data_IF_937617186971
#
_entry.id   IF_937617186971
#
_cell.length_a   1.000
_cell.length_b   1.000
_cell.length_c   1.000
_cell.angle_alpha   90.00
_cell.angle_beta   90.00
_cell.angle_gamma   90.00
#
_symmetry.space_group_name_H-M   'P 1'
#
loop_
_entity.id
_entity.type
_entity.pdbx_description
1 polymer ?
#
# COMPACT_ATOMS: atom_id res chain seq x y z
N UNK A 1 -12.57 59.71 17.43
CA UNK A 1 -11.42 58.67 16.92
C UNK A 1 -11.93 57.64 17.81
N UNK A 2 -12.46 56.33 17.11
CA UNK A 2 -12.97 55.69 18.11
C UNK A 2 -11.66 54.17 17.87
N UNK A 3 -11.40 54.06 19.06
CA UNK A 3 -10.71 52.92 19.28
C UNK A 3 -10.98 51.60 19.31
N UNK A 4 -10.73 50.83 18.20
CA UNK A 4 -11.05 49.92 17.62
C UNK A 4 -10.23 48.51 18.62
N UNK A 5 -10.70 48.39 20.03
CA UNK A 5 -9.99 47.76 20.90
C UNK A 5 -9.92 46.12 20.18
N UNK A 6 -9.38 45.36 19.59
CA UNK A 6 -9.23 44.54 19.19
C UNK A 6 -8.71 43.43 20.04
N UNK A 7 -9.90 42.76 20.83
CA UNK A 7 -10.02 41.55 22.02
C UNK A 7 -9.50 40.59 20.59
N UNK A 8 -8.56 40.51 20.76
CA UNK A 8 -7.95 38.79 20.04
C UNK A 8 -7.78 38.15 21.50
N UNK A 9 -8.90 37.08 21.36
CA UNK A 9 -8.81 36.26 22.71
C UNK A 9 -7.27 35.40 22.65
N UNK A 10 -6.53 35.85 23.62
CA UNK A 10 -5.57 35.17 23.92
C UNK A 10 -6.01 34.08 25.16
N UNK A 11 -5.81 32.77 23.98
CA UNK A 11 -6.48 31.43 24.53
C UNK A 11 -5.43 31.39 26.02
N UNK A 12 -5.39 31.39 27.15
CA UNK A 12 -4.02 31.13 28.25
C UNK A 12 -3.68 29.66 27.65
N UNK A 13 -2.71 30.17 27.91
CA UNK A 13 -1.58 28.95 27.51
C UNK A 13 -2.10 27.67 28.19
N UNK A 14 -2.88 27.43 28.94
CA UNK A 14 -3.28 25.77 29.69
C UNK A 14 -4.36 25.40 28.88
N UNK A 15 -5.35 26.41 28.51
CA UNK A 15 -6.62 25.51 27.60
C UNK A 15 -5.43 25.30 26.24
N UNK A 16 -4.65 25.92 25.46
CA UNK A 16 -3.95 25.47 24.57
C UNK A 16 -3.28 24.12 25.01
N UNK A 17 -2.37 23.76 25.70
CA UNK A 17 -1.95 22.87 26.08
C UNK A 17 -2.60 21.66 26.32
N UNK A 18 -3.93 22.09 26.80
CA UNK A 18 -5.47 21.21 26.85
C UNK A 18 -5.93 20.68 25.61
N UNK A 19 -5.87 21.72 24.59
CA UNK A 19 -6.07 21.08 23.08
C UNK A 19 -5.30 20.63 22.32
N UNK A 20 -3.54 20.65 22.13
CA UNK A 20 -2.50 19.54 21.54
C UNK A 20 -2.97 18.68 22.50
N UNK A 21 -2.85 18.18 24.27
CA UNK A 21 -2.59 16.82 24.39
C UNK A 21 -4.05 16.25 24.02
N UNK A 22 -4.96 16.69 24.13
CA UNK A 22 -6.39 16.35 23.44
C UNK A 22 -5.73 15.62 21.92
N UNK A 23 -5.08 16.23 21.08
CA UNK A 23 -5.13 16.74 19.63
C UNK A 23 -4.22 15.11 18.94
N UNK A 24 -3.25 15.48 20.14
CA UNK A 24 -1.80 14.22 20.20
C UNK A 24 -2.85 12.92 20.62
N UNK A 25 -3.89 12.92 22.09
CA UNK A 25 -4.28 11.87 21.98
C UNK A 25 -4.97 11.46 20.91
N UNK A 26 -5.89 12.36 20.40
CA UNK A 26 -6.67 11.58 19.41
C UNK A 26 -6.12 11.33 18.54
N UNK A 27 -4.69 11.59 17.77
CA UNK A 27 -3.31 11.18 16.51
C UNK A 27 -3.20 9.49 17.71
N UNK A 28 -2.75 9.23 18.25
CA UNK A 28 -2.69 8.09 19.14
C UNK A 28 -3.72 6.85 18.76
N UNK A 29 -4.58 7.21 19.43
CA UNK A 29 -6.01 6.49 19.05
C UNK A 29 -6.40 6.14 17.23
N UNK A 30 -5.73 7.08 16.60
CA UNK A 30 -6.17 6.87 15.43
C UNK A 30 -5.21 6.05 14.37
N UNK A 31 -3.93 6.05 15.13
CA UNK A 31 -2.58 5.17 15.15
C UNK A 31 -3.18 3.55 15.76
N UNK A 32 -3.30 3.35 16.66
CA UNK A 32 -3.85 2.20 16.80
C UNK A 32 -5.05 1.46 16.20
N UNK A 33 -5.73 2.37 15.46
CA UNK A 33 -7.23 1.92 14.88
C UNK A 33 -6.58 1.43 13.53
N UNK A 34 -5.61 2.52 12.60
CA UNK A 34 -4.33 2.26 11.22
C UNK A 34 -3.67 0.77 11.69
N UNK A 35 -3.20 0.79 12.57
CA UNK A 35 -2.65 -0.80 13.31
C UNK A 35 -3.47 -2.04 12.73
N UNK A 36 -4.92 -1.82 13.67
CA UNK A 36 -5.46 -2.89 13.26
C UNK A 36 -5.99 -3.16 12.06
N UNK A 37 -6.37 -2.19 11.44
CA UNK A 37 -6.62 -2.12 9.90
C UNK A 37 -5.29 -3.08 9.05
N UNK A 38 -3.88 -2.44 9.24
CA UNK A 38 -3.15 -3.04 8.32
C UNK A 38 -2.98 -4.90 9.06
N UNK A 39 -3.28 -5.31 9.83
CA UNK A 39 -3.07 -6.74 10.39
C UNK A 39 -4.39 -7.49 9.82
N UNK A 40 -5.58 -6.73 9.90
CA UNK A 40 -7.08 -7.15 9.00
C UNK A 40 -6.59 -7.83 7.39
N UNK A 41 -6.12 -6.45 6.85
CA UNK A 41 -5.50 -6.62 5.12
C UNK A 41 -3.85 -7.72 5.24
N UNK A 42 -3.04 -8.15 6.03
CA UNK A 42 -2.10 -8.65 6.24
C UNK A 42 -2.91 -10.59 6.41
N UNK A 43 -3.67 -10.48 7.70
CA UNK A 43 -4.10 -11.55 7.61
C UNK A 43 -5.34 -12.14 6.64
N UNK A 44 -6.60 -10.99 6.04
CA UNK A 44 -6.72 -11.44 4.88
C UNK A 44 -5.70 -11.88 3.57
N UNK A 45 -4.73 -11.55 3.08
CA UNK A 45 -3.77 -12.09 2.93
C UNK A 45 -3.10 -13.14 2.52
N UNK A 46 -3.13 -13.58 4.09
CA UNK A 46 -2.38 -14.95 4.08
C UNK A 46 -3.41 -15.80 3.64
N UNK A 47 -4.50 -15.99 4.12
CA UNK A 47 -5.64 -16.54 3.96
C UNK A 47 -6.45 -16.95 2.61
N UNK A 48 -6.14 -15.67 1.72
CA UNK A 48 -6.21 -15.66 0.19
C UNK A 48 -5.08 -16.44 -0.82
N UNK A 49 -4.19 -16.29 -0.14
CA UNK A 49 -2.82 -17.40 -0.39
C UNK A 49 -2.65 -18.79 -0.13
N UNK A 50 -3.59 -18.76 1.10
CA UNK A 50 -3.74 -20.52 1.87
C UNK A 50 -4.89 -20.91 1.21
N UNK A 51 -5.52 -20.87 -0.17
CA UNK A 51 -6.43 -20.86 -0.34
C UNK A 51 -7.96 -20.94 -0.07
N UNK A 52 -7.66 -20.64 1.46
CA UNK A 52 -9.21 -20.46 2.64
C UNK A 52 -10.21 -19.06 2.14
N UNK A 53 -9.55 -18.19 1.64
CA UNK A 53 -10.30 -17.65 0.96
C UNK A 53 -10.46 -17.28 -0.34
N UNK A 54 -11.45 -16.72 -1.17
CA UNK A 54 -12.18 -16.65 -2.71
C UNK A 54 -11.61 -15.24 -2.58
N UNK A 55 -11.40 -14.89 -4.02
CA UNK A 55 -11.10 -13.75 -4.65
C UNK A 55 -12.08 -12.60 -4.22
N UNK A 56 -13.36 -12.92 -4.31
CA UNK A 56 -14.60 -11.98 -4.06
C UNK A 56 -14.58 -11.31 -2.87
N UNK A 57 -13.97 -12.28 -1.52
CA UNK A 57 -13.74 -12.21 -0.33
C UNK A 57 -12.75 -11.57 -0.08
N UNK A 58 -11.47 -11.78 -0.55
CA UNK A 58 -10.44 -10.82 -0.37
C UNK A 58 -10.49 -9.46 -0.82
N UNK A 59 -11.06 -9.66 -2.10
CA UNK A 59 -11.18 -8.29 -2.73
C UNK A 59 -12.04 -7.02 -2.16
N UNK A 60 -13.19 -7.92 -1.28
CA UNK A 60 -14.60 -7.06 -0.41
C UNK A 60 -13.54 -6.86 1.07
N UNK A 61 -12.93 -7.50 1.61
CA UNK A 61 -11.70 -6.97 2.64
C UNK A 61 -10.93 -5.93 1.86
N UNK A 62 -10.40 -6.43 1.11
CA UNK A 62 -9.48 -5.24 0.46
C UNK A 62 -9.98 -3.67 0.45
N UNK A 63 -11.26 -3.64 -0.21
CA UNK A 63 -12.55 -2.48 0.05
C UNK A 63 -12.45 -1.75 1.33
N UNK A 64 -13.13 -2.69 2.23
CA UNK A 64 -13.46 -2.68 3.39
C UNK A 64 -12.11 -2.14 4.40
N UNK A 65 -11.08 -2.20 3.97
CA UNK A 65 -9.94 -1.69 4.92
C UNK A 65 -8.82 -0.14 4.22
N UNK A 66 -9.20 -0.02 2.84
CA UNK A 66 -9.22 1.04 1.96
C UNK A 66 -9.90 2.30 2.34
N UNK A 67 -11.65 1.41 2.67
CA UNK A 67 -11.86 2.66 2.91
C UNK A 67 -11.67 3.29 4.40
N UNK A 68 -11.48 2.26 5.45
CA UNK A 68 -11.23 2.65 6.43
C UNK A 68 -9.59 3.61 6.78
N UNK A 69 -8.99 3.15 5.82
CA UNK A 69 -7.77 3.67 5.34
C UNK A 69 -7.41 5.66 5.33
N UNK A 70 -8.54 5.86 4.03
CA UNK A 70 -9.01 7.13 3.96
C UNK A 70 -9.84 7.51 4.78
N UNK A 71 -10.68 7.21 5.51
CA UNK A 71 -11.67 7.67 7.08
C UNK A 71 -10.55 7.92 8.22
N UNK A 72 -9.56 7.21 8.49
CA UNK A 72 -8.55 7.24 9.66
C UNK A 72 -7.36 8.66 8.92
N UNK A 73 -7.48 8.75 7.81
CA UNK A 73 -6.24 9.63 7.33
C UNK A 73 -6.89 11.02 7.44
N UNK A 74 -8.19 10.61 6.93
CA UNK A 74 -8.88 12.16 6.83
C UNK A 74 -9.28 13.17 8.69
N UNK A 75 -9.45 11.94 9.29
CA UNK A 75 -8.96 12.15 11.07
C UNK A 75 -7.90 12.71 11.30
N UNK A 76 -7.21 12.30 11.03
CA UNK A 76 -5.28 12.60 11.26
C UNK A 76 -4.83 13.84 10.47
N UNK A 77 -5.81 14.28 8.90
CA UNK A 77 -5.18 15.08 8.64
C UNK A 77 -5.46 16.75 9.28
N UNK A 78 -7.33 16.04 10.03
CA UNK A 78 -7.75 17.21 10.62
C UNK A 78 -7.04 17.47 11.85
N UNK A 79 -6.51 16.70 12.58
CA UNK A 79 -5.15 16.76 13.69
C UNK A 79 -3.94 17.70 13.39
N UNK A 80 -3.55 17.40 12.47
CA UNK A 80 -2.58 17.93 11.72
C UNK A 80 -2.58 19.07 11.31
N UNK A 81 -3.55 19.84 10.95
CA UNK A 81 -4.33 21.11 10.70
C UNK A 81 -4.90 21.58 11.64
N UNK A 82 -5.36 20.92 12.45
CA UNK A 82 -5.20 22.08 14.08
C UNK A 82 -4.17 22.31 15.01
N UNK A 83 -2.95 21.30 14.94
CA UNK A 83 -1.64 21.69 15.74
C UNK A 83 -1.01 22.49 15.10
N UNK A 84 -0.87 22.37 13.18
CA UNK A 84 0.25 23.44 12.89
C UNK A 84 -0.36 24.80 12.42
N UNK A 85 -1.78 25.16 13.14
CA UNK A 85 -1.88 26.52 12.87
C UNK A 85 -2.89 27.17 11.71
N UNK A 86 -3.13 28.68 11.43
CA UNK A 86 -3.80 28.66 10.32
C UNK A 86 -2.98 29.11 9.00
N UNK A 87 -1.61 28.64 8.81
CA UNK A 87 -0.37 28.61 8.24
C UNK A 87 -0.93 27.14 7.51
N UNK A 88 -0.94 26.26 8.46
CA UNK A 88 -0.99 24.48 7.92
C UNK A 88 -2.43 24.55 7.11
N UNK A 89 -3.14 24.62 7.92
CA UNK A 89 -4.58 24.34 7.38
C UNK A 89 -4.95 25.14 5.95
N UNK A 90 -4.23 26.55 5.30
CA UNK A 90 -4.24 26.56 3.98
C UNK A 90 -3.94 26.10 3.08
N UNK A 91 -2.83 25.20 3.33
CA UNK A 91 -2.32 24.24 2.49
C UNK A 91 -3.01 22.68 2.00
N UNK A 92 -3.90 22.25 3.62
CA UNK A 92 -4.45 20.94 2.61
C UNK A 92 -5.68 21.20 2.14
N UNK A 93 -6.27 22.79 2.41
CA UNK A 93 -7.95 22.89 1.37
C UNK A 93 -7.36 22.66 -0.37
N UNK A 94 -6.18 22.27 -0.94
CA UNK A 94 -5.98 22.21 -1.86
C UNK A 94 -5.73 20.50 -2.16
N UNK A 95 -5.84 19.51 -1.36
CA UNK A 95 -5.23 17.98 -1.64
C UNK A 95 -6.53 17.69 -1.60
N UNK A 96 -7.64 18.25 -2.16
CA UNK A 96 -9.01 16.89 -2.85
C UNK A 96 -8.41 16.06 -4.01
N UNK A 97 -8.65 15.19 -4.21
CA UNK A 97 -8.49 14.41 -4.68
C UNK A 97 -8.97 14.51 -6.49
N UNK A 98 -8.04 15.21 -7.09
CA UNK A 98 -8.34 14.42 -8.33
C UNK A 98 -6.89 13.91 -8.92
N UNK A 99 -7.19 12.73 -9.68
CA UNK A 99 -6.35 11.43 -9.38
C UNK A 99 -5.12 12.70 -11.14
N UNK A 100 -3.91 12.78 -10.76
CA UNK A 100 -2.83 12.89 -11.53
C UNK A 100 -1.72 12.86 -10.96
N UNK A 101 -1.03 11.52 -11.58
CA UNK A 101 0.20 10.92 -11.70
C UNK A 101 1.61 11.90 -12.19
N UNK A 102 2.48 12.68 -11.33
CA UNK A 102 3.41 13.04 -11.65
C UNK A 102 4.72 12.96 -11.12
N UNK A 103 5.62 12.02 -11.61
CA UNK A 103 7.13 12.25 -11.48
C UNK A 103 7.73 13.51 -10.71
N UNK A 104 8.49 13.72 -9.80
CA UNK A 104 9.25 14.42 -10.07
C UNK A 104 10.65 14.46 -8.94
N UNK A 105 11.68 13.56 -8.95
CA UNK A 105 12.75 13.98 -8.58
C UNK A 105 13.15 14.89 -7.18
N UNK A 106 14.16 14.29 -6.10
CA UNK A 106 14.98 13.84 -5.38
C UNK A 106 15.50 15.85 -5.26
N UNK A 107 15.50 16.22 -4.02
CA UNK A 107 16.69 16.84 -3.83
C UNK A 107 17.07 16.65 -2.08
N UNK A 108 18.28 15.92 -2.09
CA UNK A 108 18.85 15.12 -0.75
C UNK A 108 19.78 16.45 0.18
N UNK A 109 18.94 16.52 1.53
CA UNK A 109 19.54 17.87 2.60
C UNK A 109 19.73 16.17 3.44
N UNK A 110 21.21 16.40 3.49
CA UNK A 110 21.99 15.62 4.73
C UNK A 110 21.41 16.11 5.65
N UNK A 111 21.20 15.56 6.66
CA UNK A 111 21.15 16.05 8.31
C UNK A 111 21.80 14.68 9.16
N UNK A 112 22.70 14.47 10.11
CA UNK A 112 23.11 13.88 11.06
C UNK A 112 22.28 13.53 12.28
N UNK A 113 22.13 12.22 12.54
CA UNK A 113 20.94 12.24 13.82
C UNK A 113 22.26 12.56 15.12
N UNK A 114 21.94 13.62 15.93
CA UNK A 114 22.56 14.13 17.23
C UNK A 114 21.41 13.12 18.19
N UNK A 115 22.02 12.68 18.77
CA UNK A 115 21.52 11.77 19.84
C UNK A 115 20.98 12.92 21.21
N UNK A 116 19.88 12.80 21.69
CA UNK A 116 19.69 13.18 22.98
C UNK A 116 20.06 14.43 23.84
N UNK A 117 18.88 15.73 23.11
CA UNK A 117 19.18 16.69 23.61
C UNK A 117 17.44 16.99 24.15
N UNK A 118 17.04 17.04 25.58
CA UNK A 118 15.70 17.15 26.27
C UNK A 118 15.27 18.36 24.99
N UNK A 119 14.70 18.42 24.02
CA UNK A 119 13.75 19.11 23.18
C UNK A 119 12.99 20.26 23.63
N UNK A 120 13.08 21.12 24.08
CA UNK A 120 12.30 22.15 24.57
C UNK A 120 11.34 22.51 23.46
N UNK A 121 9.98 21.61 23.91
CA UNK A 121 8.49 21.92 22.89
C UNK A 121 8.05 23.54 23.51
N UNK A 122 8.31 24.50 22.21
CA UNK A 122 7.74 25.63 22.69
C UNK A 122 6.07 25.35 21.61
N UNK A 123 5.18 26.12 22.81
CA UNK A 123 4.22 25.78 22.91
C UNK A 123 3.28 26.27 21.40
N UNK A 124 4.12 27.45 20.39
CA UNK A 124 3.75 27.88 19.65
C UNK A 124 4.17 27.18 18.12
N UNK A 125 4.80 25.65 18.25
CA UNK A 125 5.62 25.49 17.34
C UNK A 125 4.92 24.58 16.51
N UNK A 126 5.23 24.93 14.79
CA UNK A 126 4.61 23.57 14.39
C UNK A 126 5.06 22.26 14.53
N UNK A 127 6.11 21.80 15.70
CA UNK A 127 6.71 20.68 15.90
C UNK A 127 5.96 19.45 15.68
N UNK A 128 4.95 19.34 16.61
CA UNK A 128 3.93 18.66 17.00
C UNK A 128 2.74 18.10 15.51
N UNK A 129 2.97 18.92 14.78
CA UNK A 129 2.45 18.53 13.60
C UNK A 129 3.28 18.27 12.70
N UNK A 130 4.45 18.66 12.80
CA UNK A 130 5.86 17.86 11.67
C UNK A 130 5.86 16.21 12.36
N UNK A 131 5.95 16.35 13.88
CA UNK A 131 6.65 15.06 14.41
C UNK A 131 4.65 13.86 13.39
N UNK A 132 3.55 14.25 13.50
CA UNK A 132 2.21 13.63 12.75
C UNK A 132 2.63 13.27 11.43
N UNK A 133 2.84 14.34 10.81
CA UNK A 133 3.02 14.38 9.38
C UNK A 133 4.24 13.61 8.81
N UNK A 134 5.40 13.49 10.04
CA UNK A 134 6.84 11.81 9.76
C UNK A 134 5.84 10.42 9.87
N UNK A 135 5.19 10.55 10.61
CA UNK A 135 4.47 9.13 11.15
C UNK A 135 3.60 9.15 9.96
N UNK A 136 2.94 9.86 9.10
CA UNK A 136 2.06 9.86 8.05
C UNK A 136 2.76 9.47 7.12
N UNK A 137 3.86 9.87 6.61
CA UNK A 137 5.12 9.55 5.55
C UNK A 137 5.08 8.51 5.42
N UNK A 138 5.69 8.25 6.86
CA UNK A 138 6.70 6.49 6.80
C UNK A 138 5.39 5.49 7.17
N UNK A 139 4.39 5.63 7.30
CA UNK A 139 3.25 4.88 7.08
C UNK A 139 2.31 4.50 5.74
N UNK A 140 2.65 5.45 5.08
CA UNK A 140 2.52 5.83 3.40
C UNK A 140 3.27 4.75 2.80
N UNK A 141 4.56 4.72 3.22
CA UNK A 141 5.33 4.11 2.58
C UNK A 141 5.43 2.35 2.71
N UNK A 142 5.57 2.40 4.13
CA UNK A 142 5.41 1.11 5.44
C UNK A 142 3.75 0.12 4.15
N UNK A 143 2.80 0.97 3.86
CA UNK A 143 1.47 0.35 3.28
C UNK A 143 2.03 0.18 1.64
N UNK A 144 3.05 1.43 1.08
CA UNK A 144 3.13 0.58 -0.30
C UNK A 144 4.42 -0.31 -0.43
N UNK A 145 5.09 -0.80 0.48
CA UNK A 145 6.33 -1.83 0.35
C UNK A 145 5.13 -2.82 0.41
N UNK A 146 4.20 -2.99 1.63
CA UNK A 146 3.23 -3.80 1.84
C UNK A 146 2.68 -4.54 0.86
N UNK A 147 2.07 -3.79 -0.13
CA UNK A 147 1.16 -3.97 -1.09
C UNK A 147 2.61 -4.40 -2.30
N UNK A 148 3.54 -3.99 -2.11
CA UNK A 148 4.40 -4.18 -3.04
C UNK A 148 4.81 -5.68 -2.97
N UNK A 149 5.24 -5.91 -1.96
CA UNK A 149 5.54 -7.49 -1.20
C UNK A 149 4.58 -8.27 -1.32
N UNK A 150 2.95 -8.47 -1.02
CA UNK A 150 2.33 -8.99 -1.39
C UNK A 150 2.02 -9.48 -2.71
N UNK A 151 2.05 -8.89 -3.63
CA UNK A 151 2.16 -8.28 -5.38
C UNK A 151 3.08 -9.15 -5.69
N UNK A 152 4.33 -9.42 -5.21
CA UNK A 152 5.32 -10.16 -5.74
C UNK A 152 5.47 -11.80 -5.13
N UNK A 153 4.53 -11.69 -3.70
CA UNK A 153 4.25 -13.07 -3.51
C UNK A 153 2.98 -13.45 -4.52
N UNK A 154 1.93 -13.17 -4.94
CA UNK A 154 1.21 -13.44 -6.08
C UNK A 154 1.86 -13.51 -7.21
N UNK A 155 2.73 -12.63 -7.98
CA UNK A 155 3.39 -12.68 -9.37
C UNK A 155 4.28 -14.25 -8.72
N UNK A 156 4.95 -14.78 -8.22
CA UNK A 156 5.89 -15.82 -7.92
C UNK A 156 4.85 -16.74 -8.06
N UNK A 157 3.33 -17.42 -7.26
CA UNK A 157 2.80 -18.26 -7.32
C UNK A 157 1.97 -17.88 -8.70
N UNK A 158 1.37 -17.41 -9.32
CA UNK A 158 1.20 -17.33 -10.76
C UNK A 158 2.18 -17.91 -11.34
N UNK A 159 3.63 -17.52 -11.66
CA UNK A 159 4.82 -18.13 -12.21
C UNK A 159 4.75 -19.71 -12.06
N UNK A 160 5.25 -20.15 -10.64
CA UNK A 160 4.72 -21.50 -10.25
C UNK A 160 3.69 -22.71 -10.77
N UNK A 161 1.91 -21.80 -11.08
CA UNK A 161 1.07 -22.24 -11.48
C UNK A 161 1.37 -22.77 -13.40
N UNK A 162 1.82 -21.41 -14.08
CA UNK A 162 2.50 -21.69 -15.39
C UNK A 162 3.06 -22.53 -14.98
N UNK A 163 4.48 -22.81 -15.08
CA UNK A 163 5.41 -23.63 -15.47
C UNK A 163 5.01 -24.89 -14.89
N UNK A 164 4.10 -25.31 -13.64
CA UNK A 164 3.39 -26.55 -13.68
C UNK A 164 2.76 -26.73 -15.00
N UNK A 165 1.88 -26.00 -15.58
CA UNK A 165 1.01 -26.42 -16.53
C UNK A 165 2.07 -26.85 -17.49
N UNK A 166 2.95 -25.61 -17.78
CA UNK A 166 3.82 -26.37 -19.42
C UNK A 166 4.42 -27.55 -18.78
N UNK A 167 5.00 -28.02 -17.98
CA UNK A 167 5.69 -29.06 -17.67
C UNK A 167 4.41 -29.93 -17.44
N UNK A 168 3.41 -30.07 -17.26
CA UNK A 168 1.91 -30.94 -17.61
C UNK A 168 1.94 -31.50 -18.88
N UNK A 169 1.55 -30.09 -19.87
CA UNK A 169 1.68 -29.59 -20.98
C UNK A 169 2.74 -30.99 -21.96
N UNK A 170 4.01 -30.62 -21.62
CA UNK A 170 5.26 -31.05 -22.49
C UNK A 170 4.97 -32.64 -22.08
N UNK A 171 4.77 -33.04 -20.94
CA UNK A 171 4.44 -34.61 -20.35
C UNK A 171 3.09 -35.02 -21.00
N UNK A 172 2.13 -34.48 -21.74
CA UNK A 172 1.45 -35.08 -22.56
C UNK A 172 1.57 -35.22 -23.41
N UNK A 173 2.69 -34.39 -24.47
CA UNK A 173 3.14 -34.43 -25.36
C UNK A 173 4.00 -35.76 -26.00
N UNK A 174 5.08 -35.69 -25.08
CA UNK A 174 5.80 -37.18 -25.25
C UNK A 174 5.00 -38.30 -25.07
N UNK A 175 3.81 -38.32 -24.38
CA UNK A 175 2.82 -39.57 -24.19
C UNK A 175 2.35 -39.98 -25.55
N UNK A 176 1.64 -39.39 -26.35
CA UNK A 176 0.77 -39.43 -27.60
C UNK A 176 1.82 -39.34 -28.48
N UNK A 177 3.01 -39.32 -28.49
CA UNK A 177 3.88 -40.00 -29.81
C UNK A 177 4.57 -41.44 -29.83
N UNK A 178 4.07 -41.84 -28.37
CA UNK A 178 4.64 -43.53 -28.29
C UNK A 178 3.44 -44.53 -28.26
N UNK A 179 2.53 -44.48 -29.07
CA UNK A 179 1.41 -45.53 -29.62
C UNK A 179 0.88 -45.56 -31.01
N UNK A 180 1.36 -45.27 -31.75
CA UNK A 180 0.87 -45.43 -33.53
C UNK A 180 2.03 -46.61 -33.73
N UNK A 181 2.15 -47.70 -33.59
CA UNK A 181 3.62 -48.41 -33.99
C UNK A 181 2.53 -49.82 -33.03
N UNK A 182 1.29 -49.93 -33.49
CA UNK A 182 0.69 -51.62 -33.76
C UNK A 182 -0.78 -51.64 -33.55
N UNK A 183 -1.67 -50.81 -34.86
CA UNK A 183 -2.68 -50.82 -34.61
C UNK A 183 -3.50 -51.15 -35.85
N UNK A 184 -3.48 -52.33 -36.27
CA UNK A 184 -4.38 -53.25 -37.64
C UNK A 184 -5.52 -52.46 -38.06
N UNK A 185 -5.48 -52.60 -39.38
CA UNK A 185 -6.20 -52.09 -40.30
C UNK A 185 -7.45 -52.53 -39.77
N UNK A 186 -8.60 -51.85 -39.84
CA UNK A 186 -10.06 -52.51 -39.86
C UNK A 186 -10.73 -51.30 -40.77
N UNK A 187 -10.45 -51.78 -42.09
CA UNK A 187 -11.53 -50.52 -43.22
C UNK A 187 -12.72 -50.89 -42.72
N UNK A 188 -13.68 -49.76 -42.59
CA UNK A 188 -15.04 -49.56 -42.23
C UNK A 188 -15.91 -48.85 -43.16
N UNK A 189 -15.77 -48.87 -44.19
CA UNK A 189 -16.61 -47.65 -45.53
C UNK A 189 -18.03 -47.41 -45.31
N UNK A 190 -18.17 -46.63 -44.58
CA UNK A 190 -19.71 -45.90 -44.77
C UNK A 190 -20.05 -44.63 -45.33
N UNK A 191 -20.21 -44.55 -46.40
CA UNK A 191 -20.60 -43.49 -46.99
C UNK A 191 -21.56 -42.28 -46.51
N UNK A 192 -21.70 -40.85 -46.70
CA UNK A 192 -22.47 -40.16 -46.65
C UNK A 192 -22.21 -38.43 -46.87
N UNK A 193 -22.22 -38.30 -48.32
CA UNK A 193 -22.69 -36.91 -48.80
C UNK A 193 -22.29 -35.52 -48.49
N UNK A 194 -21.67 -34.93 -49.55
CA UNK A 194 -21.43 -33.55 -49.20
C UNK A 194 -22.18 -32.68 -48.87
N UNK A 195 -22.14 -31.45 -48.59
CA UNK A 195 -22.23 -30.14 -48.83
C UNK A 195 -21.05 -29.47 -48.79
N UNK A 196 -20.98 -28.50 -49.33
CA UNK A 196 -20.25 -27.54 -49.39
C UNK A 196 -21.05 -25.94 -49.12
N UNK A 197 -19.92 -24.90 -49.33
CA UNK A 197 -20.13 -23.30 -49.19
C UNK A 197 -19.90 -23.07 -47.57
N UNK A 198 -19.06 -21.63 -47.44
CA UNK A 198 -18.05 -21.01 -48.08
C UNK A 198 -18.13 -20.04 -47.51
N UNK A 199 -16.93 -19.38 -46.65
CA UNK A 199 -16.08 -18.28 -46.59
C UNK A 199 -16.21 -17.05 -45.70
N UNK A 200 -15.02 -16.92 -44.29
CA UNK A 200 -15.69 -16.06 -43.84
C UNK A 200 -14.06 -15.71 -42.99
N UNK A 201 -12.70 -15.62 -43.88
CA UNK A 201 -11.67 -15.20 -43.66
C UNK A 201 -12.03 -13.66 -42.76
N UNK A 202 -11.76 -13.78 -41.57
CA UNK A 202 -11.00 -12.68 -40.97
C UNK A 202 -10.23 -12.51 -40.10
N UNK A 203 -8.37 -12.04 -40.98
CA UNK A 203 -7.34 -11.68 -40.79
C UNK A 203 -7.49 -10.75 -39.97
N UNK A 204 -7.17 -10.55 -38.49
CA UNK A 204 -6.52 -9.90 -37.74
C UNK A 204 -5.06 -10.10 -37.12
N UNK A 205 -4.45 -9.13 -37.72
CA UNK A 205 -3.12 -9.25 -36.97
C UNK A 205 -3.28 -9.01 -35.80
N UNK A 206 -2.62 -9.91 -34.65
CA UNK A 206 -2.61 -9.80 -33.21
C UNK A 206 -1.60 -8.71 -33.31
N UNK A 207 -0.92 -7.38 -33.29
CA UNK A 207 -0.56 -7.19 -33.11
C UNK A 207 0.16 -7.31 -31.57
N UNK A 208 1.08 -8.33 -31.88
CA UNK A 208 2.04 -8.59 -30.28
C UNK A 208 2.98 -7.26 -29.93
N UNK A 209 2.43 -6.74 -28.62
CA UNK A 209 2.86 -5.32 -28.26
C UNK A 209 4.13 -6.50 -27.42
N UNK A 210 5.30 -6.01 -27.46
CA UNK A 210 5.96 -6.87 -26.90
C UNK A 210 6.45 -5.90 -25.65
N UNK A 211 5.02 -5.55 -25.05
CA UNK A 211 5.52 -5.01 -23.35
C UNK A 211 6.49 -5.90 -22.82
N UNK A 212 8.03 -5.28 -23.21
CA UNK A 212 9.18 -6.34 -22.19
C UNK A 212 9.33 -6.14 -20.94
N UNK A 213 7.43 -7.15 -20.23
CA UNK A 213 8.03 -7.55 -18.89
C UNK A 213 8.96 -8.48 -19.25
N UNK A 214 10.20 -7.81 -18.12
CA UNK A 214 11.41 -9.00 -17.99
C UNK A 214 11.19 -9.98 -16.91
N UNK A 215 10.70 -11.08 -17.32
CA UNK A 215 10.55 -12.12 -16.60
C UNK A 215 11.31 -11.97 -15.38
N UNK A 216 10.78 -11.97 -14.38
CA UNK A 216 11.75 -12.25 -13.20
C UNK A 216 12.27 -13.83 -12.43
N UNK A 217 12.62 -14.27 -12.34
CA UNK A 217 12.92 -15.51 -12.08
C UNK A 217 12.71 -15.76 -10.68
N UNK A 218 12.37 -17.07 -9.77
CA UNK A 218 11.59 -16.80 -8.57
C UNK A 218 12.54 -16.78 -7.35
N UNK A 219 13.90 -17.13 -7.88
CA UNK A 219 15.37 -16.68 -6.55
C UNK A 219 15.08 -14.71 -6.71
N UNK A 220 14.78 -14.52 -7.51
CA UNK A 220 14.79 -12.82 -7.79
C UNK A 220 13.69 -12.22 -7.03
N UNK A 221 12.62 -12.76 -7.38
CA UNK A 221 11.37 -12.18 -6.72
C UNK A 221 11.48 -12.60 -5.07
N UNK A 222 12.01 -13.68 -4.72
CA UNK A 222 12.30 -14.36 -3.53
C UNK A 222 13.40 -13.42 -2.62
N UNK A 223 14.15 -12.63 -3.17
CA UNK A 223 14.99 -11.80 -2.92
C UNK A 223 14.21 -9.91 -2.91
N UNK A 224 13.72 -9.67 -3.50
CA UNK A 224 12.70 -8.82 -3.58
C UNK A 224 12.03 -8.71 -2.12
N UNK A 225 10.87 -9.82 -2.52
CA UNK A 225 9.96 -10.38 -0.78
C UNK A 225 11.42 -9.93 0.54
N UNK A 226 12.62 -10.22 0.44
CA UNK A 226 13.36 -10.48 1.41
C UNK A 226 13.39 -9.18 2.34
N UNK A 227 14.21 -8.73 0.84
CA UNK A 227 14.58 -6.77 1.12
C UNK A 227 12.93 -6.16 1.83
N UNK A 228 12.35 -6.34 0.78
CA UNK A 228 11.22 -5.37 1.73
C UNK A 228 10.60 -5.72 2.82
N UNK A 229 11.03 -6.72 3.36
CA UNK A 229 10.98 -7.15 4.75
C UNK A 229 11.68 -6.81 5.43
N UNK A 230 13.07 -6.61 5.06
CA UNK A 230 13.92 -5.59 5.63
C UNK A 230 13.86 -3.82 6.08
N UNK A 231 13.30 -3.46 4.84
CA UNK A 231 12.64 -2.26 4.90
C UNK A 231 12.08 -1.76 5.44
N UNK A 232 10.91 -2.83 5.51
CA UNK A 232 9.34 -2.31 6.57
C UNK A 232 10.06 -2.73 7.96
N UNK A 233 10.57 -3.44 8.52
CA UNK A 233 11.00 -3.28 9.77
C UNK A 233 11.93 -2.59 10.11
N UNK A 234 12.73 -1.77 9.48
CA UNK A 234 13.30 -0.28 9.13
C UNK A 234 12.18 0.91 10.14
N UNK A 235 11.02 0.57 8.95
CA UNK A 235 9.96 1.92 8.39
C UNK A 235 9.18 1.72 10.10
N UNK A 236 8.67 0.19 10.23
CA UNK A 236 8.15 0.13 11.85
C UNK A 236 8.96 0.49 12.68
N UNK A 237 10.23 0.26 12.99
CA UNK A 237 11.15 0.87 13.97
C UNK A 237 11.24 2.38 14.31
N UNK A 238 11.44 2.71 12.80
CA UNK A 238 10.68 4.89 12.93
C UNK A 238 9.72 5.17 13.28
N UNK A 239 8.42 4.19 13.06
CA UNK A 239 7.42 4.79 13.04
C UNK A 239 7.05 4.61 14.87
N UNK A 240 7.81 3.91 15.29
CA UNK A 240 7.74 3.27 16.84
C UNK A 240 8.94 4.35 17.54
N UNK A 241 10.00 5.19 17.09
CA UNK A 241 10.27 6.00 18.01
C UNK A 241 9.50 7.68 17.78
N UNK A 242 9.30 7.69 16.50
CA UNK A 242 8.62 8.89 16.31
C UNK A 242 6.75 8.85 17.27
N UNK A 243 6.29 8.14 17.61
CA UNK A 243 5.58 7.46 17.99
C UNK A 243 5.47 7.56 19.99
N UNK A 244 7.20 7.39 20.15
CA UNK A 244 7.70 7.36 21.86
C UNK A 244 7.35 8.60 21.67
N UNK A 245 8.58 9.65 20.87
CA UNK A 245 8.45 11.10 20.96
C UNK A 245 6.98 11.83 20.85
N UNK A 246 6.08 11.61 20.26
CA UNK A 246 4.97 12.04 20.91
C UNK A 246 4.29 11.70 22.22
N UNK A 247 4.06 10.70 22.72
CA UNK A 247 4.03 10.44 23.86
C UNK A 247 5.29 11.13 25.15
N UNK A 248 5.87 11.31 24.90
CA UNK A 248 7.06 11.97 25.57
C UNK A 248 6.35 13.44 25.59
N UNK A 249 6.37 14.08 24.69
CA UNK A 249 5.31 15.46 24.44
C UNK A 249 4.53 15.60 24.91
N UNK A 250 3.43 14.32 25.23
CA UNK A 250 2.12 14.58 26.09
C UNK A 250 2.62 14.62 27.62
N UNK A 251 3.76 13.74 27.55
CA UNK A 251 3.96 13.58 29.42
C UNK A 251 4.44 14.80 29.70
N UNK A 252 5.05 15.31 29.15
CA UNK A 252 6.14 17.12 29.19
C UNK A 252 4.54 17.95 29.51
N UNK A 253 3.77 18.06 28.29
CA UNK A 253 2.52 19.42 28.78
C UNK A 253 1.44 18.64 29.55
N UNK A 254 1.47 17.50 30.25
CA UNK A 254 0.10 17.52 31.34
C UNK A 254 1.00 17.42 32.67
N UNK A 255 2.39 17.83 32.81
CA UNK A 255 3.53 18.28 34.22
C UNK A 255 3.35 19.86 34.19
#
# INVERSE_FOLDING_TARGET
MVNATTNGFQLDSETRNQEIVASLRGFMKHQTERVSLYKEFNDAFKEYVAKRMTQEEYATICSIVTEGFVELSIEILALEAHLGGPAHASAINVLTPTSTTTNSSSAAATEQPSTNSRRNYSLDSPEHAQLIREVQLLEKQKLALTVQSQKWVLEKEAQEAQDIKDQEANLHADWVVGNDEEGERIESEVQATAVHESEGRSSSQGAAVANGSVKLSAEELRGKVDESRESLNEIVEEINDKLADIQEAIAVLVL
#
